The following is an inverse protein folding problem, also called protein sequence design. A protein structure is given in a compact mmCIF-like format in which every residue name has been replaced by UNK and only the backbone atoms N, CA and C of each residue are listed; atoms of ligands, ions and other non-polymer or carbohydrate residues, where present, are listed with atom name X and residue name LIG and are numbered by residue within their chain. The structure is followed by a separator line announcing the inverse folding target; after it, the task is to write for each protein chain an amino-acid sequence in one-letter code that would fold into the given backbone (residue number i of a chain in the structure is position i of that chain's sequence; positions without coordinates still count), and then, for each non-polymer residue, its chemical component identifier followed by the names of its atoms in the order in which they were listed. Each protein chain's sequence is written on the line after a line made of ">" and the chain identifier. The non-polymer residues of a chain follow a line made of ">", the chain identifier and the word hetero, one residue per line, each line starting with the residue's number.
data_IF_388043873459
#
_entry.id   IF_388043873459
#
_cell.length_a   1.000
_cell.length_b   1.000
_cell.length_c   1.000
_cell.angle_alpha   90.00
_cell.angle_beta   90.00
_cell.angle_gamma   90.00
#
_symmetry.space_group_name_H-M   'P 1'
#
loop_
_entity.id
_entity.type
_entity.pdbx_description
1 polymer ?
#
# COMPACT_ATOMS: atom_id res chain seq x y z
N UNK A 1 -9.78 15.80 -22.95
CA UNK A 1 -8.29 15.33 -22.37
C UNK A 1 -7.65 15.98 -21.51
N UNK A 2 -7.93 16.34 -19.98
CA UNK A 2 -7.46 17.47 -19.48
C UNK A 2 -6.23 17.09 -19.12
N UNK A 3 -4.96 17.39 -19.30
CA UNK A 3 -3.22 17.49 -18.83
C UNK A 3 -3.28 17.07 -17.64
N UNK A 4 -2.93 15.90 -16.77
CA UNK A 4 -2.44 15.96 -15.53
C UNK A 4 -1.41 16.47 -15.44
N UNK A 5 -1.15 17.09 -14.62
CA UNK A 5 0.42 17.48 -14.45
C UNK A 5 1.22 16.74 -13.52
N UNK A 6 2.64 15.90 -14.22
CA UNK A 6 3.26 15.02 -13.38
C UNK A 6 4.16 15.87 -12.25
N UNK A 7 3.97 14.89 -11.05
CA UNK A 7 4.62 15.16 -9.66
C UNK A 7 6.04 14.58 -9.72
N UNK A 8 6.74 14.72 -10.33
CA UNK A 8 7.93 14.29 -10.61
C UNK A 8 9.21 15.53 -10.12
N UNK A 9 9.00 15.65 -9.37
CA UNK A 9 10.08 17.37 -8.96
C UNK A 9 9.81 17.34 -7.73
N UNK A 10 10.37 15.90 -6.65
CA UNK A 10 10.38 15.91 -5.38
C UNK A 10 12.26 15.10 -5.33
N UNK A 11 12.85 14.69 -6.06
CA UNK A 11 14.01 13.77 -6.16
C UNK A 11 15.31 14.60 -5.95
N UNK A 12 15.21 15.82 -7.14
CA UNK A 12 15.95 16.59 -6.98
C UNK A 12 16.61 17.47 -6.06
N UNK A 13 15.88 18.10 -5.56
CA UNK A 13 16.05 18.40 -3.85
C UNK A 13 16.63 17.60 -2.58
N UNK A 14 16.78 16.40 -2.84
CA UNK A 14 17.48 15.15 -1.96
C UNK A 14 18.80 15.50 -2.60
N UNK A 15 19.17 15.54 -3.44
CA UNK A 15 20.92 15.23 -4.11
C UNK A 15 21.73 16.66 -4.36
N UNK A 16 20.92 17.61 -3.23
CA UNK A 16 21.74 18.40 -3.07
C UNK A 16 22.52 18.73 -1.69
N UNK A 17 21.95 17.92 -0.61
CA UNK A 17 22.69 17.71 0.76
C UNK A 17 23.46 16.73 1.02
N UNK A 18 24.91 16.24 0.19
CA UNK A 18 26.05 15.25 0.64
C UNK A 18 27.42 16.19 0.70
N UNK A 19 28.01 15.93 1.81
CA UNK A 19 29.24 16.71 1.77
C UNK A 19 30.28 16.03 1.18
N UNK A 20 30.85 16.36 0.02
CA UNK A 20 31.64 16.04 -0.56
C UNK A 20 32.89 16.10 -0.18
N UNK A 21 33.24 14.80 0.94
CA UNK A 21 34.35 14.49 1.35
C UNK A 21 35.45 13.95 0.86
N UNK A 22 36.25 14.37 -0.13
CA UNK A 22 37.36 14.01 -0.53
C UNK A 22 37.93 12.56 0.12
N UNK A 23 38.01 11.31 -0.97
CA UNK A 23 39.21 10.65 -0.75
C UNK A 23 39.54 9.84 -2.03
N UNK A 24 40.06 10.68 -2.80
CA UNK A 24 41.52 10.37 -4.06
C UNK A 24 42.34 9.56 -3.79
N UNK A 25 42.15 8.25 -3.74
CA UNK A 25 43.16 6.82 -4.13
C UNK A 25 43.67 7.10 -5.20
N UNK A 26 44.67 7.75 -5.88
CA UNK A 26 45.26 7.72 -6.96
C UNK A 26 46.13 5.98 -6.96
N UNK A 27 45.82 5.30 -7.76
CA UNK A 27 45.98 4.14 -8.07
C UNK A 27 47.45 4.09 -9.72
N UNK A 28 48.35 4.76 -9.36
CA UNK A 28 49.27 4.33 -9.80
C UNK A 28 50.50 3.05 -9.41
N UNK A 29 50.98 2.45 -9.69
CA UNK A 29 51.59 2.03 -11.20
C UNK A 29 52.33 0.40 -11.14
N UNK A 30 52.16 0.09 -12.44
CA UNK A 30 52.46 -1.01 -13.09
C UNK A 30 53.69 -1.27 -13.30
N UNK A 31 54.40 -2.48 -12.67
CA UNK A 31 55.50 -2.99 -13.68
C UNK A 31 56.82 -2.71 -13.69
N UNK A 32 58.04 -2.98 -12.90
CA UNK A 32 59.00 -3.04 -14.03
C UNK A 32 60.69 -3.74 -13.24
N UNK A 33 60.76 -4.49 -12.71
CA UNK A 33 62.42 -4.34 -13.09
C UNK A 33 62.79 -5.90 -11.75
N UNK A 34 63.59 -6.58 -13.07
CA UNK A 34 64.31 -8.18 -12.69
C UNK A 34 65.93 -7.64 -11.87
N UNK A 35 65.86 -8.14 -10.63
CA UNK A 35 67.24 -8.51 -10.69
C UNK A 35 67.04 -9.22 -9.28
N UNK A 36 68.43 -10.22 -9.70
CA UNK A 36 68.74 -11.87 -8.71
C UNK A 36 68.96 -11.14 -6.80
N UNK A 37 69.13 -11.68 -6.05
CA UNK A 37 70.26 -12.47 -5.31
C UNK A 37 70.03 -13.89 -4.52
N UNK A 38 70.29 -14.53 -5.31
CA UNK A 38 70.82 -16.08 -4.72
C UNK A 38 70.99 -15.54 -3.31
N UNK A 39 70.27 -15.44 -2.49
CA UNK A 39 70.00 -15.12 -1.25
C UNK A 39 70.24 -16.94 -1.03
N UNK A 40 71.95 -17.14 -0.15
CA UNK A 40 72.43 -18.28 0.77
C UNK A 40 72.04 -18.14 1.58
N UNK A 41 71.20 -19.19 1.97
CA UNK A 41 70.74 -20.05 3.32
C UNK A 41 72.06 -20.39 4.36
N UNK A 42 71.52 -19.40 5.46
CA UNK A 42 72.90 -18.87 6.45
C UNK A 42 73.52 -20.63 6.88
N UNK A 43 74.57 -20.68 6.69
CA UNK A 43 75.26 -22.06 6.96
C UNK A 43 75.48 -22.08 8.76
N UNK A 44 74.05 -22.84 9.24
CA UNK A 44 74.33 -22.88 10.35
C UNK A 44 73.42 -24.07 10.72
N UNK A 45 72.38 -24.58 10.08
CA UNK A 45 71.48 -25.35 10.76
C UNK A 45 71.88 -27.09 10.47
N UNK A 46 73.16 -27.73 10.36
CA UNK A 46 72.75 -28.84 9.94
C UNK A 46 74.16 -29.73 10.85
N UNK A 47 74.73 -28.85 12.10
CA UNK A 47 75.99 -28.91 12.50
C UNK A 47 75.22 -29.78 13.75
N UNK A 48 73.81 -29.38 13.90
CA UNK A 48 73.40 -29.72 15.42
C UNK A 48 72.48 -30.82 15.76
N UNK A 49 73.15 -32.02 14.95
CA UNK A 49 72.92 -33.61 14.82
C UNK A 49 73.69 -34.36 15.13
N UNK A 50 74.46 -34.07 16.53
CA UNK A 50 75.45 -35.23 17.31
C UNK A 50 75.59 -35.02 18.43
N UNK A 51 74.70 -35.47 19.46
CA UNK A 51 75.01 -36.02 20.77
C UNK A 51 73.84 -36.66 21.32
N UNK A 52 74.18 -37.90 21.74
CA UNK A 52 73.69 -38.45 23.18
C UNK A 52 72.33 -39.17 23.32
N UNK A 53 71.87 -40.45 23.55
CA UNK A 53 71.49 -41.25 23.70
C UNK A 53 71.38 -41.51 25.50
N UNK A 54 70.00 -41.88 25.52
CA UNK A 54 69.46 -42.32 27.20
C UNK A 54 69.13 -40.79 28.06
N UNK A 55 67.64 -40.44 28.12
CA UNK A 55 66.80 -40.43 29.45
C UNK A 55 65.37 -40.58 29.17
N UNK A 56 65.14 -41.77 29.62
CA UNK A 56 63.89 -42.68 30.04
C UNK A 56 63.00 -42.21 30.92
N UNK A 57 62.56 -40.84 31.10
CA UNK A 57 61.68 -40.25 32.00
C UNK A 57 60.72 -39.26 31.84
N UNK A 58 60.52 -38.88 30.70
CA UNK A 58 59.64 -37.59 30.62
C UNK A 58 58.43 -37.89 29.78
N UNK A 59 58.21 -39.02 29.51
CA UNK A 59 56.91 -39.22 28.19
C UNK A 59 55.93 -38.92 28.90
N UNK A 60 55.31 -37.98 30.30
CA UNK A 60 54.14 -37.86 30.62
C UNK A 60 53.69 -36.30 30.08
N UNK A 61 55.04 -35.49 29.90
CA UNK A 61 55.05 -33.64 29.77
C UNK A 61 54.60 -33.77 28.34
N UNK A 62 54.84 -34.43 27.61
CA UNK A 62 54.46 -34.38 25.90
C UNK A 62 53.09 -34.71 25.77
N UNK A 63 52.63 -36.06 26.47
CA UNK A 63 51.45 -36.20 26.31
C UNK A 63 50.51 -35.09 27.00
N UNK A 64 50.87 -34.39 28.28
CA UNK A 64 50.11 -33.31 28.55
C UNK A 64 49.46 -32.29 27.82
N UNK A 65 50.71 -31.97 26.99
CA UNK A 65 50.91 -30.75 25.96
C UNK A 65 49.69 -30.82 24.82
N UNK A 66 50.06 -32.44 24.66
CA UNK A 66 49.27 -32.28 23.14
C UNK A 66 48.19 -32.69 23.19
N UNK A 67 47.23 -33.05 24.65
CA UNK A 67 46.14 -33.08 24.99
C UNK A 67 45.53 -31.12 25.53
N UNK A 68 46.70 -30.66 26.05
CA UNK A 68 45.77 -29.50 26.44
C UNK A 68 45.81 -28.82 24.95
N UNK A 69 46.57 -29.03 24.00
CA UNK A 69 46.62 -28.19 22.88
C UNK A 69 45.65 -28.42 22.17
N UNK A 70 44.78 -29.82 21.87
CA UNK A 70 43.78 -30.63 21.56
C UNK A 70 42.31 -30.05 22.31
N UNK A 71 42.62 -30.06 23.71
CA UNK A 71 41.20 -29.11 24.40
C UNK A 71 41.18 -27.59 23.92
N UNK A 72 42.59 -27.24 23.52
CA UNK A 72 42.35 -25.77 23.22
C UNK A 72 41.58 -25.17 22.01
N UNK A 73 42.00 -26.67 21.08
CA UNK A 73 41.55 -26.81 19.50
C UNK A 73 40.10 -27.07 19.68
N UNK A 74 39.37 -27.88 20.43
CA UNK A 74 38.05 -28.36 20.54
C UNK A 74 37.20 -27.12 21.37
N UNK A 75 37.84 -26.11 22.31
CA UNK A 75 37.37 -24.69 22.37
C UNK A 75 37.31 -23.44 22.37
N UNK A 76 38.44 -23.41 20.88
CA UNK A 76 38.66 -22.66 19.67
C UNK A 76 37.07 -22.80 18.60
N UNK A 77 36.94 -24.12 18.17
CA UNK A 77 35.75 -24.48 17.62
C UNK A 77 34.85 -24.71 17.95
N UNK A 78 34.66 -24.97 19.52
CA UNK A 78 33.26 -24.62 19.92
C UNK A 78 33.22 -23.13 19.94
N UNK A 79 33.80 -22.25 20.43
CA UNK A 79 33.53 -20.91 20.09
C UNK A 79 33.34 -19.96 18.47
N UNK A 80 34.02 -20.59 17.83
CA UNK A 80 33.48 -20.19 16.46
C UNK A 80 32.52 -21.02 16.33
N UNK A 81 31.84 -22.22 16.32
CA UNK A 81 30.47 -22.51 16.20
C UNK A 81 29.10 -21.70 16.96
N UNK A 82 29.69 -21.30 18.15
CA UNK A 82 28.74 -20.34 18.76
C UNK A 82 28.53 -18.82 17.89
N UNK A 83 29.52 -18.38 17.58
CA UNK A 83 29.66 -17.12 16.53
C UNK A 83 28.72 -17.28 15.49
N UNK A 84 28.86 -18.66 15.13
CA UNK A 84 27.94 -18.76 13.91
C UNK A 84 26.78 -19.01 13.99
N UNK A 85 26.61 -19.64 15.05
CA UNK A 85 25.52 -19.62 15.82
C UNK A 85 24.38 -18.77 15.86
N UNK A 86 24.94 -17.94 17.12
CA UNK A 86 24.41 -16.48 16.89
C UNK A 86 24.01 -15.39 15.93
N UNK A 87 24.74 -15.88 14.84
CA UNK A 87 24.85 -14.80 13.77
C UNK A 87 23.44 -15.63 12.71
N UNK A 88 23.67 -17.09 13.14
CA UNK A 88 22.45 -17.58 12.11
C UNK A 88 20.82 -16.97 13.17
N UNK A 89 21.20 -16.97 14.38
CA UNK A 89 19.86 -16.18 15.28
C UNK A 89 19.21 -15.01 15.04
N UNK A 90 20.59 -14.33 15.04
CA UNK A 90 20.60 -12.65 14.15
C UNK A 90 19.78 -12.47 13.13
N UNK A 91 20.45 -13.42 11.88
CA UNK A 91 19.54 -13.40 10.79
C UNK A 91 18.30 -14.24 10.42
N UNK A 92 18.05 -14.92 11.34
CA UNK A 92 16.95 -15.48 11.41
C UNK A 92 15.61 -14.25 12.39
N UNK A 93 15.73 -13.70 13.50
CA UNK A 93 15.14 -12.77 13.96
C UNK A 93 14.92 -11.67 12.86
N UNK A 94 15.95 -11.20 11.74
CA UNK A 94 15.97 -10.34 10.83
C UNK A 94 14.95 -10.60 9.75
N UNK A 95 14.49 -11.65 9.75
CA UNK A 95 13.62 -12.20 8.94
C UNK A 95 12.64 -12.37 9.35
N UNK A 96 12.20 -13.36 10.65
CA UNK A 96 10.80 -12.98 11.07
C UNK A 96 10.40 -11.30 11.60
N UNK A 97 11.11 -10.17 11.56
CA UNK A 97 10.86 -8.79 11.83
C UNK A 97 10.43 -8.68 10.16
N UNK A 98 11.21 -8.76 9.31
CA UNK A 98 10.83 -8.49 8.03
C UNK A 98 9.08 -9.41 7.36
N UNK A 99 8.90 -10.43 7.90
CA UNK A 99 7.78 -10.87 7.70
C UNK A 99 6.27 -10.52 7.93
N UNK A 100 7.00 -10.12 10.07
CA UNK A 100 5.65 -9.14 10.54
C UNK A 100 5.02 -7.94 9.69
N UNK A 101 6.33 -7.59 9.74
CA UNK A 101 6.18 -6.10 8.59
C UNK A 101 5.39 -6.14 7.45
N UNK A 102 5.84 -6.99 6.54
CA UNK A 102 5.04 -7.60 5.66
C UNK A 102 3.60 -7.84 5.69
N UNK A 103 3.26 -8.73 6.81
CA UNK A 103 2.11 -9.17 6.98
C UNK A 103 0.91 -7.78 7.60
N UNK A 104 1.61 -7.05 8.48
CA UNK A 104 1.07 -6.08 9.18
C UNK A 104 0.64 -5.11 7.65
N UNK A 105 1.62 -4.95 7.02
CA UNK A 105 1.60 -3.62 6.20
C UNK A 105 0.23 -4.47 5.01
N UNK A 106 0.44 -5.70 4.74
CA UNK A 106 -1.05 -6.63 3.77
C UNK A 106 -2.01 -6.00 4.39
N UNK A 107 -1.77 -6.70 5.95
CA UNK A 107 -3.48 -7.07 6.27
C UNK A 107 -4.24 -5.01 6.56
N UNK A 108 -3.25 -4.33 6.62
CA UNK A 108 -3.64 -2.73 6.75
C UNK A 108 -4.14 -2.47 4.91
N UNK A 109 -3.50 -2.84 4.28
CA UNK A 109 -3.98 -3.00 2.71
C UNK A 109 -5.07 -3.09 2.54
N UNK A 110 -5.64 -4.41 2.90
CA UNK A 110 -6.62 -5.14 3.00
C UNK A 110 -7.84 -4.22 3.82
N UNK A 111 -7.74 -3.76 5.06
CA UNK A 111 -8.48 -3.44 5.42
C UNK A 111 -9.06 -1.83 4.95
N UNK A 112 -7.55 -1.13 4.20
CA UNK A 112 -8.14 0.07 3.78
C UNK A 112 -9.38 -0.28 2.88
N UNK A 113 -9.11 -1.14 1.80
CA UNK A 113 -9.90 -1.82 0.86
C UNK A 113 -11.38 -2.00 0.85
N UNK A 114 -10.94 -3.00 2.06
CA UNK A 114 -12.78 -2.91 3.15
C UNK A 114 -13.57 -1.96 3.19
N UNK A 115 -12.50 -1.03 3.74
CA UNK A 115 -12.90 0.66 4.17
C UNK A 115 -13.98 1.41 3.03
N UNK A 116 -12.78 1.64 2.07
CA UNK A 116 -12.88 1.96 0.54
C UNK A 116 -14.38 1.53 0.17
N UNK A 117 -14.41 -0.07 -0.45
CA UNK A 117 -15.46 -0.44 -0.85
C UNK A 117 -16.47 -0.49 0.23
N UNK A 118 -16.76 -0.39 1.38
CA UNK A 118 -18.13 -0.28 2.24
C UNK A 118 -18.42 1.26 1.67
N UNK A 119 -17.44 2.48 1.86
CA UNK A 119 -17.83 3.75 1.70
C UNK A 119 -18.63 3.73 0.59
N UNK A 120 -17.95 3.02 -0.63
CA UNK A 120 -18.66 3.53 -1.88
C UNK A 120 -20.24 2.43 -1.99
N UNK A 121 -20.35 1.34 -1.07
CA UNK A 121 -21.32 0.72 -1.19
C UNK A 121 -22.83 2.13 -0.93
N UNK A 122 -22.52 2.22 0.79
CA UNK A 122 -23.12 3.42 1.29
C UNK A 122 -23.32 4.58 0.32
N UNK A 123 -22.41 4.83 -0.51
CA UNK A 123 -23.00 5.89 -1.55
C UNK A 123 -23.61 5.93 -2.43
N UNK A 124 -23.30 4.55 -3.22
CA UNK A 124 -24.85 4.02 -4.00
C UNK A 124 -25.60 4.09 -3.41
N UNK A 125 -26.30 3.19 -2.41
CA UNK A 125 -27.06 3.28 -1.83
C UNK A 125 -27.58 4.28 -1.43
N UNK A 126 -27.06 5.64 -1.13
CA UNK A 126 -27.59 6.78 -0.77
C UNK A 126 -28.03 7.69 -2.04
N UNK A 127 -27.25 7.46 -3.05
CA UNK A 127 -27.70 8.48 -4.43
C UNK A 127 -29.00 7.16 -5.12
N UNK A 128 -28.84 5.92 -4.57
CA UNK A 128 -30.35 5.34 -5.31
C UNK A 128 -31.60 5.96 -4.43
N UNK A 129 -31.48 5.85 -3.15
CA UNK A 129 -32.86 6.52 -2.43
C UNK A 129 -32.76 7.95 -2.65
N UNK A 130 -32.09 8.83 -2.83
CA UNK A 130 -32.00 10.06 -3.35
C UNK A 130 -32.57 10.39 -4.78
N UNK A 131 -32.29 9.08 -5.82
CA UNK A 131 -33.55 9.32 -6.70
C UNK A 131 -34.20 7.90 -6.57
N UNK A 132 -34.97 7.95 -5.83
CA UNK A 132 -36.16 7.37 -5.58
C UNK A 132 -36.87 8.43 -4.89
N UNK A 133 -36.54 9.20 -3.97
CA UNK A 133 -37.18 10.18 -3.48
C UNK A 133 -37.50 11.11 -3.98
N UNK A 134 -36.40 11.49 -5.27
CA UNK A 134 -37.36 12.76 -6.37
C UNK A 134 -38.10 12.16 -7.04
N UNK A 135 -37.83 11.00 -7.77
CA UNK A 135 -38.67 10.11 -8.71
C UNK A 135 -40.39 10.40 -7.51
N UNK A 136 -40.61 9.75 -6.35
CA UNK A 136 -41.67 10.47 -5.87
C UNK A 136 -42.02 11.44 -5.71
N UNK A 137 -41.43 12.30 -5.29
CA UNK A 137 -41.68 13.71 -5.30
C UNK A 137 -41.87 14.22 -6.23
N UNK A 138 -41.35 14.10 -7.75
CA UNK A 138 -41.63 14.00 -8.97
C UNK A 138 -43.33 13.36 -9.35
N UNK A 139 -43.62 12.73 -9.00
CA UNK A 139 -44.79 12.23 -8.69
C UNK A 139 -46.35 12.35 -7.94
N UNK A 140 -45.57 13.19 -6.82
CA UNK A 140 -46.25 13.60 -5.81
C UNK A 140 -46.76 14.85 -6.36
N UNK A 141 -45.99 15.57 -6.83
CA UNK A 141 -46.37 16.97 -8.01
C UNK A 141 -47.08 16.87 -9.00
N UNK A 142 -46.62 15.92 -9.67
CA UNK A 142 -47.99 15.59 -10.92
C UNK A 142 -49.17 15.13 -10.53
N UNK A 143 -48.94 14.22 -9.45
CA UNK A 143 -50.61 13.89 -9.12
C UNK A 143 -51.55 15.06 -8.55
N UNK A 144 -50.36 16.19 -7.40
CA UNK A 144 -51.16 17.50 -6.94
C UNK A 144 -51.59 18.45 -8.21
N UNK A 145 -50.56 18.44 -9.71
CA UNK A 145 -50.90 19.01 -10.80
C UNK A 145 -52.18 18.54 -11.26
N UNK A 146 -51.92 17.23 -11.22
CA UNK A 146 -53.27 16.41 -12.08
C UNK A 146 -54.90 16.95 -11.14
N UNK A 147 -54.92 16.72 -9.56
CA UNK A 147 -56.03 17.19 -8.57
C UNK A 147 -56.16 18.57 -9.03
N UNK A 148 -55.18 19.43 -8.72
CA UNK A 148 -55.38 20.97 -9.01
C UNK A 148 -56.29 21.34 -10.40
N UNK A 149 -55.72 20.44 -11.50
CA UNK A 149 -56.55 20.99 -12.72
C UNK A 149 -57.62 20.17 -12.92
N UNK A 150 -57.88 19.39 -12.03
CA UNK A 150 -59.24 18.47 -11.94
C UNK A 150 -60.36 19.54 -11.30
N UNK A 151 -59.64 19.92 -10.06
CA UNK A 151 -60.18 20.69 -9.06
C UNK A 151 -60.69 22.26 -9.80
N UNK A 152 -60.02 22.59 -10.31
CA UNK A 152 -60.39 24.05 -11.60
C UNK A 152 -61.45 23.90 -12.68
N UNK A 153 -61.32 22.41 -13.27
CA UNK A 153 -62.35 21.73 -14.26
C UNK A 153 -63.65 21.51 -13.28
N UNK A 154 -63.72 21.52 -12.22
CA UNK A 154 -65.02 21.04 -11.75
C UNK A 154 -65.50 22.32 -11.48
N UNK A 155 -64.90 23.33 -10.80
CA UNK A 155 -65.18 24.28 -10.82
C UNK A 155 -65.23 25.03 -11.46
N UNK A 156 -65.13 24.95 -13.01
CA UNK A 156 -65.73 25.67 -14.64
C UNK A 156 -66.92 25.10 -14.98
N UNK A 157 -67.04 23.70 -14.47
CA UNK A 157 -68.24 22.86 -14.81
C UNK A 157 -69.97 23.52 -14.17
N UNK A 158 -69.00 23.69 -12.66
CA UNK A 158 -70.02 24.25 -11.73
C UNK A 158 -70.53 25.83 -12.37
N UNK A 159 -69.55 26.35 -12.47
CA UNK A 159 -69.56 27.69 -13.32
C UNK A 159 -70.64 27.99 -14.17
N UNK A 160 -69.93 26.98 -15.14
CA UNK A 160 -70.96 26.94 -16.64
C UNK A 160 -73.00 26.24 -16.21
N UNK A 161 -72.39 25.81 -15.78
CA UNK A 161 -74.08 25.23 -15.00
C UNK A 161 -74.89 26.04 -14.45
N UNK A 162 -74.07 26.49 -13.41
CA UNK A 162 -74.46 28.25 -12.82
C UNK A 162 -75.29 29.19 -13.48
N UNK A 163 -74.90 29.60 -14.98
CA UNK A 163 -75.40 31.00 -15.92
C UNK A 163 -76.66 30.20 -15.51
N UNK A 164 -77.46 31.45 -15.55
CA UNK A 164 -78.87 31.75 -15.91
C UNK A 164 -79.28 31.71 -17.58
N UNK A 165 -79.71 30.81 -18.08
CA UNK A 165 -80.13 31.13 -19.57
C UNK A 165 -80.81 31.86 -20.10
N UNK A 166 -81.98 32.54 -19.25
CA UNK A 166 -82.86 34.17 -19.58
C UNK A 166 -82.49 34.91 -19.56
N UNK A 167 -81.11 35.36 -18.60
CA UNK A 167 -80.06 36.34 -18.79
C UNK A 167 -79.32 36.41 -19.75
N UNK A 168 -79.26 34.97 -20.27
CA UNK A 168 -78.11 35.56 -21.96
C UNK A 168 -78.80 35.55 -22.60
N UNK A 169 -77.84 36.33 -23.81
CA UNK A 169 -78.30 37.14 -25.11
C UNK A 169 -79.10 36.14 -25.04
N UNK A 170 -79.45 36.06 -26.86
CA UNK A 170 -79.98 34.82 -27.07
C UNK A 170 -78.93 34.04 -28.02
N UNK A 171 -77.95 34.99 -28.91
CA UNK A 171 -76.76 34.24 -29.56
C UNK A 171 -75.85 33.26 -28.32
N UNK A 172 -75.71 33.50 -27.20
CA UNK A 172 -75.34 33.07 -26.13
C UNK A 172 -75.62 31.67 -25.40
N UNK A 173 -77.26 32.14 -25.51
CA UNK A 173 -77.89 30.94 -25.08
C UNK A 173 -78.12 29.57 -25.22
N UNK A 174 -77.81 29.79 -26.72
CA UNK A 174 -77.41 28.48 -27.74
C UNK A 174 -76.41 27.26 -26.97
N UNK A 175 -75.39 27.98 -27.13
CA UNK A 175 -73.98 27.23 -26.60
C UNK A 175 -73.58 27.47 -25.26
N UNK A 176 -74.68 28.27 -24.38
CA UNK A 176 -74.50 27.51 -22.92
C UNK A 176 -74.71 26.69 -22.52
N UNK A 177 -76.38 26.57 -23.13
CA UNK A 177 -77.31 24.88 -23.03
C UNK A 177 -76.70 23.87 -23.93
N UNK A 178 -75.93 23.84 -25.25
CA UNK A 178 -75.48 22.84 -25.59
C UNK A 178 -74.15 22.43 -24.80
N UNK A 179 -73.17 23.52 -23.70
CA UNK A 179 -72.26 23.18 -22.53
C UNK A 179 -72.55 22.84 -21.49
N UNK A 180 -74.01 22.94 -21.11
CA UNK A 180 -74.54 22.62 -20.17
C UNK A 180 -75.35 21.05 -20.07
N UNK A 181 -75.70 20.90 -21.12
CA UNK A 181 -75.88 19.08 -21.78
C UNK A 181 -74.58 18.49 -21.90
N UNK A 182 -73.27 19.00 -22.15
CA UNK A 182 -72.62 18.15 -22.85
C UNK A 182 -72.01 17.61 -20.99
N UNK A 183 -71.92 18.24 -20.21
CA UNK A 183 -71.45 18.68 -18.88
C UNK A 183 -72.38 17.65 -18.19
N UNK A 184 -73.65 17.61 -18.28
CA UNK A 184 -74.67 16.78 -17.70
C UNK A 184 -74.81 15.18 -18.41
N UNK A 185 -74.26 14.82 -19.70
CA UNK A 185 -74.34 14.08 -20.24
C UNK A 185 -73.01 13.12 -20.18
N UNK A 186 -71.87 13.26 -19.68
CA UNK A 186 -71.05 12.93 -19.49
C UNK A 186 -70.32 12.12 -18.30
#
# INVERSE_FOLDING_TARGET
>A
MEPRPFTLMHFWNILKEEPKDSNTVQQDGSADQAGGSMGKRPLGRDAAKKKKKANSSSSGRSVEYANKFHDLSLKKLSYLKDLDDDRRNKMARLVEIEEEKCCTMRLHQEHQLALEERKLRLQEEETEIRRREAEEERERQRRAEEEEMERWRRADEERILGVDLDACPPALRQYYQELQSQILDR
#
